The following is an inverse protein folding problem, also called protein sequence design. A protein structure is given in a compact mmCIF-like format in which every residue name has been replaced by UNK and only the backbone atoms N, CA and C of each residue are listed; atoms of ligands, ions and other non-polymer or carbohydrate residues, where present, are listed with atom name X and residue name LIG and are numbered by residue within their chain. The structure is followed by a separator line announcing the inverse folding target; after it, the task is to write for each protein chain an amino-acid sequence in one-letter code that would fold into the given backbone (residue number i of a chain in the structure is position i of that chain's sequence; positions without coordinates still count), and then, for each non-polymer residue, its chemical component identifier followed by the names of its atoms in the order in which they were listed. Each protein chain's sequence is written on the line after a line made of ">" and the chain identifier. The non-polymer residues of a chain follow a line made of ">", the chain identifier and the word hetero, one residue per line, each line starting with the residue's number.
data_IF_443514322884
#
_entry.id   IF_443514322884
#
_cell.length_a   1.000
_cell.length_b   1.000
_cell.length_c   1.000
_cell.angle_alpha   90.00
_cell.angle_beta   90.00
_cell.angle_gamma   90.00
#
_symmetry.space_group_name_H-M   'P 1'
#
loop_
_entity.id
_entity.type
_entity.pdbx_description
1 polymer ?
#
# COMPACT_ATOMS: atom_id res chain seq x y z
N UNK A 1 28.23 -42.50 -30.47
CA UNK A 1 26.72 -41.84 -30.69
C UNK A 1 26.14 -42.45 -29.29
N UNK A 2 25.68 -41.87 -27.94
CA UNK A 2 25.12 -42.40 -27.32
C UNK A 2 23.62 -41.50 -27.37
N UNK A 3 22.61 -41.72 -27.32
CA UNK A 3 21.37 -40.91 -26.99
C UNK A 3 21.11 -41.19 -25.49
N UNK A 4 21.00 -40.02 -24.77
CA UNK A 4 20.41 -40.09 -23.76
C UNK A 4 18.64 -39.66 -23.79
N UNK A 5 18.11 -40.74 -23.32
CA UNK A 5 17.02 -40.75 -23.42
C UNK A 5 16.63 -40.39 -22.28
N UNK A 6 15.98 -38.89 -21.94
CA UNK A 6 15.42 -37.98 -20.97
C UNK A 6 14.78 -38.97 -20.71
N UNK A 7 14.14 -39.82 -19.27
CA UNK A 7 13.27 -40.29 -18.55
C UNK A 7 11.96 -38.70 -18.21
N UNK A 8 10.64 -39.42 -18.70
CA UNK A 8 9.69 -38.33 -18.80
C UNK A 8 9.52 -37.94 -17.46
N UNK A 9 10.27 -38.81 -15.93
CA UNK A 9 10.02 -38.18 -14.92
C UNK A 9 10.87 -36.86 -14.31
N UNK A 10 11.68 -36.84 -15.16
CA UNK A 10 12.13 -35.72 -14.85
C UNK A 10 11.39 -33.96 -15.26
N UNK A 11 10.36 -34.51 -16.42
CA UNK A 11 9.27 -32.96 -16.74
C UNK A 11 8.77 -32.51 -15.72
N UNK A 12 8.34 -33.39 -14.54
CA UNK A 12 7.38 -33.23 -13.39
C UNK A 12 8.07 -32.54 -12.10
N UNK A 13 9.23 -32.40 -12.05
CA UNK A 13 10.00 -31.56 -10.86
C UNK A 13 9.94 -30.50 -11.02
N UNK A 14 9.80 -29.51 -12.06
CA UNK A 14 10.55 -28.01 -12.10
C UNK A 14 9.07 -26.84 -12.40
N UNK A 15 8.00 -27.18 -11.87
CA UNK A 15 6.86 -26.04 -11.54
C UNK A 15 6.57 -26.14 -10.50
N UNK A 16 7.61 -25.95 -9.54
CA UNK A 16 7.36 -24.42 -8.01
C UNK A 16 6.77 -23.32 -8.87
N UNK A 17 5.17 -22.97 -8.48
CA UNK A 17 5.09 -21.57 -9.20
C UNK A 17 6.24 -20.35 -8.63
N UNK A 18 7.34 -19.91 -9.66
CA UNK A 18 7.76 -19.04 -8.91
C UNK A 18 7.00 -17.97 -8.07
N UNK A 19 7.40 -17.52 -6.52
CA UNK A 19 6.48 -17.03 -6.09
C UNK A 19 6.23 -15.67 -6.95
N UNK A 20 4.55 -15.82 -7.37
CA UNK A 20 4.37 -14.82 -8.30
C UNK A 20 4.72 -13.44 -7.33
N UNK A 21 5.05 -12.67 -8.36
CA UNK A 21 5.23 -11.19 -7.59
C UNK A 21 3.89 -10.62 -7.46
N UNK A 22 3.35 -10.37 -6.21
CA UNK A 22 2.15 -9.44 -6.10
C UNK A 22 1.94 -8.50 -6.97
N UNK A 23 0.60 -8.34 -6.90
CA UNK A 23 0.36 -6.86 -7.86
C UNK A 23 0.82 -5.79 -7.31
N UNK A 24 0.77 -5.32 -6.15
CA UNK A 24 1.27 -4.42 -5.86
C UNK A 24 3.37 -4.06 -5.81
N UNK A 25 3.41 -5.17 -5.51
CA UNK A 25 5.14 -5.00 -6.02
C UNK A 25 5.46 -5.18 -7.25
N UNK A 26 4.56 -5.85 -8.57
CA UNK A 26 4.43 -5.69 -9.91
C UNK A 26 4.51 -3.59 -10.30
N UNK A 27 3.16 -3.51 -9.52
CA UNK A 27 2.98 -1.72 -9.80
C UNK A 27 4.31 -1.01 -9.38
N UNK A 28 4.59 -0.91 -7.91
CA UNK A 28 5.49 -0.54 -7.21
C UNK A 28 6.70 -0.51 -8.53
N UNK A 29 7.29 -1.48 -8.83
CA UNK A 29 8.51 -1.56 -10.23
C UNK A 29 7.87 -0.71 -11.63
N UNK A 30 6.70 -0.88 -11.94
CA UNK A 30 6.28 -0.02 -13.07
C UNK A 30 6.48 1.45 -12.66
N UNK A 31 6.17 1.87 -11.49
CA UNK A 31 5.73 3.15 -11.36
C UNK A 31 7.15 3.51 -10.61
N UNK A 32 7.87 2.86 -10.19
CA UNK A 32 9.44 3.48 -10.15
C UNK A 32 10.10 3.84 -11.18
N UNK A 33 10.09 3.05 -12.42
CA UNK A 33 10.37 3.18 -13.30
C UNK A 33 10.01 4.48 -14.29
N UNK A 34 8.62 4.52 -14.17
CA UNK A 34 7.85 5.89 -14.92
C UNK A 34 8.67 7.19 -14.12
N UNK A 35 8.53 6.84 -12.76
CA UNK A 35 8.84 8.17 -12.53
C UNK A 35 10.23 8.84 -11.93
N UNK A 36 11.06 7.70 -12.45
CA UNK A 36 12.48 7.60 -12.26
C UNK A 36 13.35 7.72 -11.06
N UNK A 37 12.98 6.79 -10.12
CA UNK A 37 13.27 7.02 -8.44
C UNK A 37 14.48 6.63 -8.71
N UNK A 38 15.40 7.01 -7.65
CA UNK A 38 16.09 6.68 -7.25
C UNK A 38 16.57 5.33 -6.81
N UNK A 39 17.34 4.26 -7.16
CA UNK A 39 17.45 2.77 -6.65
C UNK A 39 17.12 2.71 -4.89
N UNK A 40 18.06 3.86 -4.10
CA UNK A 40 18.17 4.09 -2.79
C UNK A 40 16.31 4.14 -2.30
N UNK A 41 15.71 5.20 -3.17
CA UNK A 41 14.13 5.90 -2.85
C UNK A 41 13.58 4.36 -3.16
N UNK A 42 13.52 3.27 -4.47
CA UNK A 42 12.92 2.12 -4.89
C UNK A 42 12.91 1.31 -4.05
N UNK A 43 14.20 0.92 -3.28
CA UNK A 43 14.78 -0.09 -2.45
C UNK A 43 13.82 0.27 -0.95
N UNK A 44 13.86 1.79 -0.65
CA UNK A 44 13.31 1.79 0.89
C UNK A 44 11.47 1.48 0.35
N UNK A 45 10.84 2.28 -0.93
CA UNK A 45 9.53 1.90 -0.97
C UNK A 45 9.27 0.75 -0.85
N UNK A 46 10.24 -0.39 -1.30
CA UNK A 46 10.24 -1.84 -1.41
C UNK A 46 10.01 -2.48 0.16
N UNK A 47 10.62 -1.93 0.80
CA UNK A 47 10.69 -2.61 2.21
C UNK A 47 9.82 -2.11 3.08
N UNK A 48 9.13 -0.65 2.78
CA UNK A 48 8.07 0.14 3.30
C UNK A 48 6.48 -0.94 2.60
N UNK A 49 7.05 -1.89 1.22
CA UNK A 49 5.38 -2.28 0.49
C UNK A 49 6.35 -3.88 1.53
N UNK A 50 6.99 -4.41 1.89
CA UNK A 50 6.88 -5.66 2.77
C UNK A 50 6.24 -5.33 4.21
N UNK A 51 6.27 -4.37 4.85
CA UNK A 51 5.36 -3.75 6.15
C UNK A 51 4.37 -3.65 6.00
N UNK A 52 3.61 -3.10 4.45
CA UNK A 52 2.36 -2.90 4.33
C UNK A 52 1.75 -4.51 4.27
N UNK A 53 2.20 -5.31 3.63
CA UNK A 53 1.50 -6.64 3.79
C UNK A 53 1.17 -6.85 5.69
N UNK A 54 1.73 -6.32 6.77
CA UNK A 54 1.13 -6.83 7.72
C UNK A 54 0.02 -5.94 8.04
N UNK A 55 -0.25 -5.06 7.12
CA UNK A 55 -1.92 -4.08 7.90
C UNK A 55 -2.62 -4.85 7.16
N UNK A 56 -3.63 -4.15 7.07
CA UNK A 56 -5.29 -4.14 6.60
C UNK A 56 -5.17 -3.33 5.12
N UNK A 57 -4.51 -2.90 4.66
CA UNK A 57 -4.45 -1.17 4.02
C UNK A 57 -4.71 -2.01 2.44
N UNK A 58 -3.96 -3.44 1.95
CA UNK A 58 -4.20 -4.06 1.48
C UNK A 58 -5.83 -4.71 0.93
N UNK A 59 -6.50 -4.56 1.93
CA UNK A 59 -7.98 -5.36 1.96
C UNK A 59 -9.12 -4.21 1.71
N UNK A 60 -8.34 -2.93 2.27
CA UNK A 60 -8.85 -1.36 1.81
C UNK A 60 -8.66 -0.87 0.66
N UNK A 61 -7.59 -0.83 -0.35
CA UNK A 61 -7.14 -0.14 -0.45
C UNK A 61 -6.61 -1.35 -1.92
N UNK A 62 -7.27 -0.53 -3.74
CA UNK A 62 -6.26 -1.04 -4.57
C UNK A 62 -4.79 -1.43 -4.47
N UNK A 63 -4.15 -2.73 -5.22
CA UNK A 63 -2.68 -2.09 -5.49
C UNK A 63 -2.10 -1.32 -5.86
N UNK A 64 -2.84 -0.54 -6.82
CA UNK A 64 -2.25 1.18 -7.41
C UNK A 64 -2.03 1.56 -5.92
N UNK A 65 -3.27 2.35 -5.49
CA UNK A 65 -3.01 2.80 -4.20
C UNK A 65 -1.76 2.50 -3.07
N UNK A 66 -2.07 1.17 -2.83
CA UNK A 66 -0.85 0.51 -1.81
C UNK A 66 0.40 0.81 -2.55
N UNK A 67 0.73 0.49 -3.67
CA UNK A 67 2.31 1.29 -4.01
C UNK A 67 2.14 2.67 -4.52
N UNK A 68 1.48 3.76 -4.53
CA UNK A 68 1.38 5.02 -4.38
C UNK A 68 1.77 5.29 -3.06
N UNK A 69 0.98 4.95 -2.02
CA UNK A 69 1.29 5.10 -0.88
C UNK A 69 2.34 5.35 -0.59
N UNK A 70 3.42 3.13 -0.72
CA UNK A 70 4.40 3.28 -0.44
C UNK A 70 5.72 4.11 -1.24
N UNK A 71 5.30 4.33 -2.07
CA UNK A 71 6.36 5.62 -2.86
C UNK A 71 6.65 6.94 -2.43
N UNK A 72 5.12 7.51 -1.98
CA UNK A 72 4.86 8.85 -1.09
C UNK A 72 5.73 8.52 -0.07
N UNK A 73 5.44 7.55 0.86
CA UNK A 73 5.70 7.68 2.16
C UNK A 73 7.57 7.56 1.92
N UNK A 74 8.02 6.65 1.12
CA UNK A 74 9.60 7.10 1.25
C UNK A 74 10.04 8.35 0.76
N UNK A 75 9.32 8.85 -0.21
CA UNK A 75 9.78 10.39 -0.21
C UNK A 75 9.82 11.00 0.96
N UNK A 76 8.64 11.14 1.36
CA UNK A 76 8.35 12.04 2.86
C UNK A 76 9.61 11.75 3.72
N UNK A 77 9.80 10.20 3.88
CA UNK A 77 10.63 9.82 4.86
C UNK A 77 12.39 10.36 4.96
N UNK A 78 12.53 9.77 3.23
CA UNK A 78 13.80 10.87 2.52
C UNK A 78 13.82 11.89 2.67
N UNK A 79 12.72 13.00 2.32
CA UNK A 79 12.82 14.30 2.66
C UNK A 79 13.10 14.94 4.04
N UNK A 80 12.42 14.16 4.53
CA UNK A 80 12.59 14.54 6.25
C UNK A 80 14.35 14.01 6.75
N UNK A 81 14.53 13.34 6.32
CA UNK A 81 16.12 12.18 7.14
C UNK A 81 17.04 13.36 6.43
N UNK A 82 16.78 13.69 4.97
CA UNK A 82 18.06 14.06 4.77
C UNK A 82 18.09 15.82 4.23
N UNK A 83 16.93 16.63 5.06
CA UNK A 83 16.72 17.77 4.77
C UNK A 83 16.62 18.24 3.43
N UNK A 84 16.48 17.53 2.50
CA UNK A 84 16.10 17.52 1.01
C UNK A 84 15.05 17.63 0.51
N UNK A 85 14.41 18.81 -0.38
CA UNK A 85 13.37 18.07 -1.09
C UNK A 85 14.05 17.56 -2.42
N UNK A 86 13.54 16.37 -2.13
CA UNK A 86 13.85 15.73 -3.41
C UNK A 86 13.23 16.42 -4.39
N UNK A 87 13.83 16.49 -5.54
CA UNK A 87 13.07 17.13 -6.55
C UNK A 87 11.93 16.37 -7.62
N UNK A 88 11.57 15.42 -7.16
CA UNK A 88 10.34 14.90 -7.21
C UNK A 88 9.07 15.36 -6.23
N UNK A 89 8.59 16.55 -7.20
CA UNK A 89 7.53 17.26 -6.62
C UNK A 89 6.29 16.33 -6.65
N UNK A 90 5.70 15.98 -5.28
CA UNK A 90 4.52 15.00 -4.83
C UNK A 90 3.38 15.05 -5.48
N UNK A 91 3.10 16.58 -6.04
CA UNK A 91 2.30 17.15 -7.26
C UNK A 91 2.55 16.89 -8.68
N UNK A 92 3.51 15.94 -9.07
CA UNK A 92 3.72 15.14 -10.19
C UNK A 92 3.47 13.63 -10.33
N UNK A 93 3.33 13.34 -9.16
CA UNK A 93 2.48 11.92 -8.55
C UNK A 93 0.81 12.02 -9.14
N UNK A 94 0.52 12.77 -8.59
CA UNK A 94 -1.12 13.49 -8.51
C UNK A 94 -1.61 13.12 -9.96
N UNK A 95 -0.69 13.40 -11.03
CA UNK A 95 -1.25 13.65 -12.37
C UNK A 95 -1.75 13.02 -13.07
N UNK A 96 -1.97 11.42 -12.28
CA UNK A 96 -2.14 10.19 -12.49
C UNK A 96 -3.10 10.32 -12.02
N UNK A 97 -3.65 10.51 -10.99
CA UNK A 97 -4.51 10.22 -10.00
C UNK A 97 -5.93 11.63 -9.68
N UNK A 98 -7.52 11.21 -10.16
CA UNK A 98 -8.30 12.50 -9.54
C UNK A 98 -7.93 12.76 -8.29
N UNK A 99 -8.41 13.78 -7.73
CA UNK A 99 -8.05 14.73 -6.41
C UNK A 99 -8.72 13.92 -5.26
N UNK A 100 -9.61 12.92 -5.88
CA UNK A 100 -10.41 12.15 -4.81
C UNK A 100 -9.15 10.84 -4.18
N UNK A 101 -9.06 10.62 -4.90
CA UNK A 101 -7.32 9.41 -5.28
C UNK A 101 -6.45 9.65 -4.14
N UNK A 102 -6.05 11.33 -4.25
CA UNK A 102 -5.26 11.99 -3.40
C UNK A 102 -5.11 11.71 -2.25
N UNK A 103 -6.54 11.83 -1.97
CA UNK A 103 -6.95 11.73 -0.31
C UNK A 103 -6.75 10.68 0.15
N UNK A 104 -7.48 9.49 -0.50
CA UNK A 104 -7.10 8.08 -0.06
C UNK A 104 -6.17 7.44 -0.33
N UNK A 105 -5.12 7.90 -0.81
CA UNK A 105 -3.86 8.03 -0.87
C UNK A 105 -2.98 8.35 0.65
N UNK A 106 -2.80 9.72 0.96
CA UNK A 106 -2.76 11.05 2.51
C UNK A 106 -3.82 9.40 3.63
N UNK A 107 -4.79 9.49 3.54
CA UNK A 107 -5.17 8.53 4.63
C UNK A 107 -4.33 7.11 4.80
N UNK A 108 -4.27 6.72 3.95
CA UNK A 108 -3.58 5.42 3.80
C UNK A 108 -1.88 5.30 4.34
N UNK A 109 -1.52 6.27 3.84
CA UNK A 109 -0.19 7.10 4.79
C UNK A 109 -0.38 7.16 5.81
N UNK A 110 -1.62 7.99 6.72
CA UNK A 110 -1.53 7.95 7.80
C UNK A 110 -1.69 6.35 8.59
N UNK A 111 -2.78 5.96 8.01
CA UNK A 111 -2.84 4.65 8.43
C UNK A 111 -2.33 3.50 8.97
N UNK A 112 -0.96 3.66 7.70
CA UNK A 112 0.27 2.87 7.96
C UNK A 112 1.21 3.29 8.72
N UNK A 113 1.01 4.67 8.90
CA UNK A 113 2.20 5.16 9.75
C UNK A 113 1.62 5.03 11.47
N UNK A 114 0.48 4.41 11.64
CA UNK A 114 -0.52 4.25 13.19
C UNK A 114 0.40 2.44 12.66
N UNK A 115 0.15 1.95 12.31
CA UNK A 115 1.06 0.63 12.25
C UNK A 115 2.75 0.16 12.52
N UNK A 116 3.28 1.61 11.92
CA UNK A 116 4.93 1.80 12.23
C UNK A 116 5.08 2.59 13.24
N UNK A 117 4.72 3.23 13.69
CA UNK A 117 5.10 3.83 15.07
C UNK A 117 5.02 2.84 16.10
N UNK A 118 4.01 1.74 16.26
CA UNK A 118 3.95 0.99 17.45
C UNK A 118 4.98 -0.42 16.91
N UNK A 119 5.17 -0.79 15.77
CA UNK A 119 5.89 -1.87 15.19
C UNK A 119 7.25 -1.33 14.36
N UNK A 120 7.33 -0.13 14.93
CA UNK A 120 9.07 -0.05 14.34
C UNK A 120 10.25 -0.63 14.62
N UNK A 121 10.00 -1.18 15.36
CA UNK A 121 11.12 -2.11 16.12
C UNK A 121 11.83 -3.50 15.27
N UNK A 122 10.10 -4.01 15.22
CA UNK A 122 10.26 -5.36 13.90
C UNK A 122 10.19 -4.75 12.33
N UNK A 123 10.08 -3.67 12.37
CA UNK A 123 9.61 -3.28 10.88
C UNK A 123 10.67 -3.87 10.05
N UNK A 124 11.08 -3.73 8.38
CA UNK A 124 11.63 -3.79 7.43
C UNK A 124 12.41 -2.59 7.08
N UNK A 125 11.54 -1.87 7.17
CA UNK A 125 12.11 -0.25 7.31
C UNK A 125 12.88 0.29 8.04
N UNK A 126 13.03 -0.22 9.94
CA UNK A 126 14.24 -0.01 10.63
C UNK A 126 15.19 -1.03 9.91
N UNK A 127 15.52 -1.66 9.47
CA UNK A 127 16.76 -2.41 8.94
C UNK A 127 17.07 -1.52 7.77
N UNK A 128 16.07 -1.53 6.76
CA UNK A 128 16.58 -0.44 5.62
C UNK A 128 17.11 0.60 6.45
N UNK A 129 16.29 1.58 6.62
CA UNK A 129 17.02 2.66 7.17
C UNK A 129 18.65 2.43 7.78
N UNK A 130 18.92 1.61 8.70
CA UNK A 130 20.28 1.51 9.17
C UNK A 130 20.98 1.03 8.04
N UNK A 131 21.10 0.50 6.86
CA UNK A 131 20.96 -0.37 5.97
C UNK A 131 21.86 0.94 4.88
N UNK A 132 21.04 1.65 4.68
CA UNK A 132 21.21 3.11 3.59
C UNK A 132 21.57 4.32 3.98
N UNK A 133 21.38 4.40 5.42
CA UNK A 133 21.49 5.76 5.89
C UNK A 133 22.15 5.70 7.29
N UNK A 134 23.11 4.80 7.96
CA UNK A 134 24.00 4.60 9.07
C UNK A 134 25.07 5.25 8.66
N UNK A 135 25.59 5.26 7.52
CA UNK A 135 27.45 6.32 7.21
C UNK A 135 27.00 7.40 6.44
N UNK A 136 25.65 7.88 6.26
CA UNK A 136 25.66 9.55 6.66
C UNK A 136 24.53 10.21 7.86
N UNK A 137 24.28 9.21 8.88
CA UNK A 137 23.34 10.08 10.15
C UNK A 137 23.05 8.84 10.91
N UNK A 138 24.53 9.17 11.81
CA UNK A 138 24.73 8.48 13.03
C UNK A 138 23.15 8.13 13.38
N UNK A 139 22.33 9.21 13.89
CA UNK A 139 20.98 9.43 13.95
C UNK A 139 20.12 8.11 13.77
N UNK A 140 19.91 7.71 13.20
CA UNK A 140 19.23 6.26 12.19
C UNK A 140 19.47 5.33 13.07
N UNK A 141 20.35 5.16 13.67
CA UNK A 141 20.35 4.16 14.66
C UNK A 141 19.45 4.43 15.86
N UNK A 142 19.23 5.65 16.24
CA UNK A 142 18.26 5.72 17.57
C UNK A 142 17.01 5.63 17.02
N UNK A 143 16.34 4.79 17.33
CA UNK A 143 14.55 4.89 17.10
C UNK A 143 13.65 5.76 17.82
N UNK A 144 14.20 6.36 18.47
CA UNK A 144 13.74 7.62 19.39
C UNK A 144 13.09 9.02 18.04
N UNK A 145 15.02 9.14 17.37
CA UNK A 145 14.71 10.10 16.34
C UNK A 145 13.97 9.73 15.23
N UNK A 146 14.13 8.17 14.70
CA UNK A 146 13.29 7.90 13.20
C UNK A 146 11.65 8.02 14.23
N UNK A 147 10.77 7.53 15.50
CA UNK A 147 10.06 7.94 15.62
C UNK A 147 9.27 9.19 15.32
N UNK A 148 10.35 10.12 15.98
CA UNK A 148 9.69 11.75 15.26
C UNK A 148 9.64 12.02 14.63
N UNK A 149 10.59 11.34 13.61
CA UNK A 149 10.40 12.07 12.27
C UNK A 149 9.17 11.24 11.67
N UNK A 150 8.74 9.80 12.08
CA UNK A 150 7.17 9.70 11.40
C UNK A 150 5.99 10.19 12.33
N UNK A 151 6.39 10.64 13.67
CA UNK A 151 5.47 11.48 13.74
C UNK A 151 5.26 13.10 13.32
N UNK A 152 6.57 13.52 12.82
CA UNK A 152 6.32 14.72 12.12
C UNK A 152 5.64 14.71 10.62
N UNK A 153 5.93 13.67 9.92
CA UNK A 153 4.97 12.92 9.09
C UNK A 153 3.79 12.99 8.84
N UNK A 154 3.69 12.07 10.00
CA UNK A 154 2.07 12.33 10.42
C UNK A 154 1.29 13.44 10.62
N UNK A 155 2.07 14.09 11.44
CA UNK A 155 0.99 15.49 11.44
C UNK A 155 1.01 16.30 10.16
N UNK A 156 2.11 16.90 9.02
CA UNK A 156 1.94 16.80 8.53
C UNK A 156 1.03 16.59 7.30
N UNK A 157 0.39 15.28 7.27
CA UNK A 157 -0.52 14.61 6.27
C UNK A 157 -1.46 14.78 7.29
N UNK A 158 -1.95 15.20 8.18
CA UNK A 158 -3.13 15.43 8.87
C UNK A 158 -3.93 16.66 8.63
N UNK A 159 -2.54 17.78 8.72
CA UNK A 159 -2.54 18.91 8.24
C UNK A 159 -3.67 19.16 7.04
N UNK A 160 -2.95 18.40 6.08
CA UNK A 160 -3.32 18.40 4.49
C UNK A 160 -4.71 17.75 4.09
N UNK A 161 -4.72 16.38 5.06
CA UNK A 161 -6.48 15.76 5.09
C UNK A 161 -7.60 16.51 5.73
N UNK A 162 -7.33 17.47 6.59
CA UNK A 162 -8.49 18.02 7.44
C UNK A 162 -8.50 19.20 6.48
N UNK A 163 -7.70 20.41 6.32
CA UNK A 163 -7.28 21.30 5.29
C UNK A 163 -8.51 21.29 3.99
N UNK A 164 -8.01 19.88 2.96
CA UNK A 164 -8.91 19.31 1.92
C UNK A 164 -10.37 19.41 2.46
N UNK A 165 -11.06 19.49 3.66
CA UNK A 165 -12.24 19.38 4.12
C UNK A 165 -13.10 20.80 4.05
N UNK A 166 -12.21 21.72 3.84
CA UNK A 166 -13.37 23.31 4.01
C UNK A 166 -13.25 23.67 2.86
N UNK A 167 -12.66 22.87 1.55
CA UNK A 167 -13.59 23.94 0.14
C UNK A 167 -14.39 23.17 -0.51
N UNK A 168 -15.63 23.53 -0.21
CA UNK A 168 -16.55 22.56 -1.85
C UNK A 168 -17.60 21.42 -1.08
N UNK A 169 -18.55 21.81 -0.63
CA UNK A 169 -19.23 20.67 -0.99
C UNK A 169 -19.53 19.59 -0.70
N UNK A 170 -20.17 18.87 -0.12
CA UNK A 170 -20.35 17.72 0.91
C UNK A 170 -18.96 16.87 1.78
N UNK A 171 -18.72 18.10 3.43
CA UNK A 171 -18.14 17.56 4.45
C UNK A 171 -18.89 16.56 5.08
N UNK A 172 -17.70 15.27 4.71
CA UNK A 172 -18.25 14.19 5.91
C UNK A 172 -17.31 14.01 6.53
N UNK A 173 -16.55 15.14 7.06
CA UNK A 173 -15.49 15.30 8.31
C UNK A 173 -16.51 15.59 9.49
N UNK A 174 -16.63 14.22 9.84
CA UNK A 174 -17.37 14.10 11.42
C UNK A 174 -17.65 12.79 11.53
N UNK A 175 -16.92 11.82 12.02
CA UNK A 175 -17.78 10.51 12.31
C UNK A 175 -17.92 9.59 11.05
N UNK A 176 -17.23 9.44 9.85
CA UNK A 176 -17.37 7.85 9.67
C UNK A 176 -17.29 6.63 10.42
N UNK A 177 -17.92 6.95 11.21
CA UNK A 177 -18.25 5.61 11.31
C UNK A 177 -19.16 5.08 10.47
N UNK A 178 -18.31 3.79 9.80
CA UNK A 178 -19.22 3.21 8.98
C UNK A 178 -20.08 2.67 9.43
N UNK A 179 -21.35 3.21 8.97
CA UNK A 179 -21.96 2.77 9.62
C UNK A 179 -22.35 1.24 9.52
N UNK A 180 -21.57 0.11 9.94
CA UNK A 180 -22.24 -1.57 9.49
C UNK A 180 -22.87 -1.37 9.66
N UNK A 181 -23.91 -1.44 8.63
CA UNK A 181 -25.50 -1.77 8.53
C UNK A 181 -25.62 -3.54 9.04
N UNK A 182 -25.56 -3.69 10.51
CA UNK A 182 -25.74 -4.70 10.77
C UNK A 182 -26.34 -5.97 9.94
N UNK A 183 -27.54 -5.21 9.23
CA UNK A 183 -28.10 -6.43 8.62
C UNK A 183 -27.94 -6.81 7.43
N UNK A 184 -26.58 -6.07 6.76
CA UNK A 184 -25.76 -6.60 5.57
C UNK A 184 -25.36 -7.93 5.56
N UNK A 185 -26.71 -8.25 4.70
CA UNK A 185 -26.32 -9.75 4.64
C UNK A 185 -24.63 -10.87 4.23
N UNK A 186 -23.65 -9.95 3.25
CA UNK A 186 -22.72 -10.05 3.17
C UNK A 186 -21.87 -10.08 4.91
N UNK A 187 -21.62 -9.54 5.94
CA UNK A 187 -21.22 -9.59 6.87
C UNK A 187 -21.59 -10.74 7.90
N UNK A 188 -22.42 -11.65 7.38
CA UNK A 188 -22.96 -12.78 8.25
C UNK A 188 -22.31 -13.66 8.27
N UNK A 189 -21.58 -14.63 9.11
CA UNK A 189 -21.23 -15.89 9.22
C UNK A 189 -21.58 -16.80 8.33
N UNK A 190 -20.59 -17.07 7.42
CA UNK A 190 -20.39 -17.99 6.07
C UNK A 190 -21.05 -19.36 6.63
N UNK A 191 -22.15 -19.88 6.48
CA UNK A 191 -22.03 -21.32 6.68
C UNK A 191 -21.72 -22.38 5.85
N UNK A 192 -20.81 -22.61 5.81
CA UNK A 192 -19.81 -23.95 4.81
C UNK A 192 -20.73 -25.14 4.31
N UNK A 193 -21.89 -25.73 5.11
CA UNK A 193 -22.12 -26.43 4.72
C UNK A 193 -23.60 -26.41 4.05
N UNK A 194 -23.43 -25.47 2.97
CA UNK A 194 -24.70 -25.18 1.73
C UNK A 194 -23.55 -25.56 0.78
N UNK A 195 -24.02 -26.42 0.14
CA UNK A 195 -23.83 -27.64 -1.01
C UNK A 195 -23.97 -26.67 -2.14
N UNK A 196 -24.47 -25.34 -2.23
CA UNK A 196 -23.74 -24.75 -3.71
C UNK A 196 -23.47 -23.59 -3.36
N UNK A 197 -22.37 -22.88 -3.52
CA UNK A 197 -21.92 -21.14 -3.44
C UNK A 197 -21.88 -20.83 -4.47
N UNK A 198 -21.79 -19.47 -4.92
CA UNK A 198 -21.80 -18.89 -6.09
C UNK A 198 -21.04 -17.60 -5.78
N UNK A 199 -20.41 -17.28 -7.19
CA UNK A 199 -19.88 -15.30 -6.94
C UNK A 199 -20.23 -14.73 -8.15
N UNK A 200 -21.34 -13.37 -7.94
CA UNK A 200 -21.30 -12.77 -8.90
C UNK A 200 -20.25 -11.48 -8.74
N UNK A 201 -19.79 -10.87 -9.85
CA UNK A 201 -18.92 -9.82 -9.90
C UNK A 201 -19.52 -8.47 -10.23
N UNK A 202 -21.01 -8.63 -11.04
CA UNK A 202 -21.19 -7.53 -11.47
C UNK A 202 -22.27 -7.39 -10.55
N UNK A 203 -22.95 -6.06 -10.16
CA UNK A 203 -23.83 -6.11 -9.52
C UNK A 203 -24.59 -5.11 -10.84
N UNK A 204 -25.56 -6.05 -11.33
CA UNK A 204 -27.01 -5.73 -11.84
C UNK A 204 -27.76 -4.78 -11.43
N UNK A 205 -28.13 -3.37 -11.88
CA UNK A 205 -29.24 -2.64 -11.41
C UNK A 205 -30.34 -3.71 -10.89
N UNK A 206 -30.89 -3.43 -9.89
CA UNK A 206 -31.73 -4.41 -9.30
C UNK A 206 -32.97 -4.44 -10.13
N UNK A 207 -33.31 -2.94 -11.19
CA UNK A 207 -34.63 -2.94 -12.25
C UNK A 207 -34.33 -3.98 -13.36
N UNK A 208 -33.13 -4.41 -13.80
CA UNK A 208 -33.64 -4.99 -14.71
C UNK A 208 -32.94 -6.55 -15.06
N UNK A 209 -32.75 -7.11 -13.17
CA UNK A 209 -32.49 -8.55 -12.88
C UNK A 209 -33.80 -9.16 -13.08
N UNK A 210 -34.35 -8.47 -12.34
CA UNK A 210 -35.98 -8.82 -12.49
C UNK A 210 -37.15 -9.17 -13.63
N UNK A 211 -36.40 -8.86 -14.81
CA UNK A 211 -36.83 -8.89 -15.83
C UNK A 211 -36.53 -10.12 -17.09
N UNK A 212 -34.91 -10.40 -17.00
CA UNK A 212 -34.53 -11.59 -17.01
C UNK A 212 -34.72 -12.84 -16.78
N UNK A 213 -35.93 -13.05 -16.18
CA UNK A 213 -35.66 -14.67 -15.34
C UNK A 213 -37.47 -14.13 -15.86
#
# INVERSE_FOLDING_TARGET
>A
MLKRTISEADRSASRTPSPSLTQESNLLIKFSKFYKLNENLTYLSWCILNDLYLTELSLSLSSNYCAMVVIQLAILISNELLNTKLIIDPLKLENCFTKKYIRDIDIGINDFLEYSLENYSSSFLKDCLIEKYSDKLEKVKDEEYIKNILINIKIKISEIVDSGTNGNGNGGGKDNKVLVNIKDPFLNLRDYDIGKTGSIRFLYHEKDYIKEI
#
